data_IF_909531787593
#
_entry.id   IF_909531787593
#
_cell.length_a   1.000
_cell.length_b   1.000
_cell.length_c   1.000
_cell.angle_alpha   90.00
_cell.angle_beta   90.00
_cell.angle_gamma   90.00
#
_symmetry.space_group_name_H-M   'P 1'
#
loop_
_entity.id
_entity.type
_entity.pdbx_description
1 polymer ?
#
# COMPACT_ATOMS: atom_id res chain seq x y z
N UNK A 1 -54.69 -10.28 56.41
CA UNK A 1 -53.40 -11.31 56.50
C UNK A 1 -52.23 -10.86 55.41
N UNK A 2 -51.87 -9.46 55.62
CA UNK A 2 -50.88 -9.05 55.00
C UNK A 2 -49.55 -9.92 55.11
N UNK A 3 -48.99 -10.47 53.96
CA UNK A 3 -47.26 -10.59 54.35
C UNK A 3 -46.54 -9.70 53.64
N UNK A 4 -45.81 -9.30 55.26
CA UNK A 4 -44.83 -8.50 54.88
C UNK A 4 -43.62 -8.33 54.05
N UNK A 5 -43.21 -7.47 53.18
CA UNK A 5 -42.04 -7.74 52.29
C UNK A 5 -40.91 -8.47 52.76
N UNK A 6 -40.84 -7.71 54.12
CA UNK A 6 -39.71 -8.46 54.66
C UNK A 6 -39.63 -10.15 55.30
N UNK A 7 -41.00 -10.52 55.41
CA UNK A 7 -40.96 -11.80 55.49
C UNK A 7 -40.69 -12.43 54.12
N UNK A 8 -41.02 -11.97 53.13
CA UNK A 8 -40.76 -12.48 51.79
C UNK A 8 -39.34 -12.70 51.67
N UNK A 9 -38.53 -11.45 52.10
CA UNK A 9 -37.21 -11.50 51.59
C UNK A 9 -36.32 -12.47 52.93
N UNK A 10 -36.84 -12.66 53.57
CA UNK A 10 -36.10 -13.37 55.12
C UNK A 10 -36.70 -14.67 54.20
N UNK A 11 -37.92 -15.06 53.85
CA UNK A 11 -37.99 -16.30 52.85
C UNK A 11 -36.92 -17.00 52.05
N UNK A 12 -36.77 -16.03 50.85
CA UNK A 12 -36.22 -16.04 50.10
C UNK A 12 -34.64 -16.14 50.22
N UNK A 13 -34.07 -15.47 51.55
CA UNK A 13 -32.51 -15.94 51.99
C UNK A 13 -32.69 -17.18 52.47
N UNK A 14 -33.52 -17.48 53.43
CA UNK A 14 -33.26 -18.51 53.74
C UNK A 14 -33.46 -20.04 52.94
N UNK A 15 -34.07 -19.70 51.31
CA UNK A 15 -34.01 -20.67 50.66
C UNK A 15 -32.69 -20.75 49.76
N UNK A 16 -32.20 -19.47 49.74
CA UNK A 16 -31.26 -19.62 48.74
C UNK A 16 -30.04 -19.99 49.38
N UNK A 17 -30.19 -19.71 51.22
CA UNK A 17 -28.99 -20.95 51.81
C UNK A 17 -29.04 -22.28 51.68
N UNK A 18 -30.56 -22.52 52.02
CA UNK A 18 -30.59 -24.25 51.75
C UNK A 18 -30.08 -24.67 50.44
N UNK A 19 -29.66 -24.26 49.56
CA UNK A 19 -29.88 -24.27 48.22
C UNK A 19 -27.85 -24.39 48.18
N UNK A 20 -27.29 -23.21 48.78
CA UNK A 20 -26.02 -22.89 48.96
C UNK A 20 -25.35 -24.41 49.50
N UNK A 21 -26.08 -24.45 51.10
CA UNK A 21 -25.87 -26.06 52.07
C UNK A 21 -25.92 -27.04 50.85
N UNK A 22 -26.85 -27.28 50.26
CA UNK A 22 -26.74 -28.60 49.62
C UNK A 22 -26.10 -29.18 48.78
N UNK A 23 -25.31 -28.09 48.19
CA UNK A 23 -23.90 -27.74 46.72
C UNK A 23 -22.82 -28.15 47.63
N UNK A 24 -22.66 -27.33 48.86
CA UNK A 24 -21.49 -28.07 49.24
C UNK A 24 -21.27 -29.09 49.74
N UNK A 25 -22.68 -29.92 50.21
CA UNK A 25 -22.65 -31.25 51.10
C UNK A 25 -22.67 -31.99 49.39
N UNK A 26 -23.00 -31.91 48.70
CA UNK A 26 -22.74 -32.56 47.25
C UNK A 26 -21.50 -32.93 46.71
N UNK A 27 -20.56 -31.56 46.84
CA UNK A 27 -19.29 -31.32 46.61
C UNK A 27 -18.22 -32.13 47.58
N UNK A 28 -18.95 -32.14 49.14
CA UNK A 28 -18.14 -33.29 49.86
C UNK A 28 -18.28 -34.38 50.33
N UNK A 29 -19.87 -35.13 49.20
CA UNK A 29 -19.61 -36.30 48.95
C UNK A 29 -19.45 -36.75 47.77
N UNK A 30 -18.81 -36.19 46.86
CA UNK A 30 -18.21 -36.58 45.55
C UNK A 30 -16.84 -36.58 45.98
N UNK A 31 -16.16 -35.28 46.93
CA UNK A 31 -15.01 -35.74 47.05
C UNK A 31 -14.58 -36.91 47.94
N UNK A 32 -15.65 -37.39 48.57
CA UNK A 32 -15.17 -38.55 49.36
C UNK A 32 -15.72 -39.76 48.56
N UNK A 33 -16.54 -39.70 47.24
CA UNK A 33 -16.43 -41.20 46.69
C UNK A 33 -15.57 -41.39 45.67
N UNK A 34 -14.27 -40.37 45.55
CA UNK A 34 -13.36 -40.01 44.58
C UNK A 34 -14.01 -39.88 42.97
N UNK A 35 -15.39 -39.46 42.93
CA UNK A 35 -15.39 -38.92 41.53
C UNK A 35 -14.95 -37.47 40.96
N UNK A 36 -15.02 -37.82 39.81
CA UNK A 36 -14.60 -36.44 38.57
C UNK A 36 -15.11 -35.29 39.41
N UNK A 37 -14.67 -34.24 40.04
CA UNK A 37 -15.28 -33.21 40.64
C UNK A 37 -15.26 -31.96 39.67
N UNK A 38 -16.57 -31.89 39.07
CA UNK A 38 -17.10 -30.96 37.64
C UNK A 38 -18.00 -30.21 38.36
N UNK A 39 -18.58 -28.72 37.66
CA UNK A 39 -19.77 -28.11 38.10
C UNK A 39 -21.23 -28.93 37.49
N UNK A 40 -21.10 -29.99 36.21
CA UNK A 40 -22.10 -30.38 36.06
C UNK A 40 -22.52 -31.56 36.64
N UNK A 41 -21.41 -32.11 37.64
CA UNK A 41 -21.70 -33.51 38.06
C UNK A 41 -21.85 -32.89 39.66
N UNK A 42 -21.48 -31.99 40.72
CA UNK A 42 -21.95 -31.19 41.77
C UNK A 42 -23.15 -30.70 41.58
N UNK A 43 -23.65 -29.98 40.39
CA UNK A 43 -25.34 -29.68 40.16
C UNK A 43 -26.21 -30.82 39.99
N UNK A 44 -25.89 -32.10 39.25
CA UNK A 44 -26.75 -33.15 39.20
C UNK A 44 -26.99 -33.36 40.74
N UNK A 45 -25.24 -33.37 41.54
CA UNK A 45 -25.90 -34.69 42.96
C UNK A 45 -26.61 -33.54 44.02
N UNK A 46 -26.63 -32.28 43.65
CA UNK A 46 -27.05 -31.18 44.61
C UNK A 46 -28.60 -31.21 43.91
N UNK A 47 -29.09 -31.78 43.30
CA UNK A 47 -30.27 -31.47 42.48
C UNK A 47 -30.43 -30.29 42.16
N UNK A 48 -29.46 -29.26 41.58
CA UNK A 48 -29.47 -27.69 41.31
C UNK A 48 -29.24 -27.32 39.99
N UNK A 49 -30.03 -26.23 39.10
CA UNK A 49 -29.23 -25.87 38.06
C UNK A 49 -28.02 -25.39 37.54
N UNK A 50 -26.74 -25.15 36.84
CA UNK A 50 -25.76 -25.43 36.73
C UNK A 50 -25.72 -23.52 36.98
N UNK A 51 -26.70 -22.70 36.62
CA UNK A 51 -26.73 -21.66 36.48
C UNK A 51 -26.28 -21.23 38.18
N UNK A 52 -26.65 -21.70 38.94
CA UNK A 52 -26.58 -21.32 40.29
C UNK A 52 -25.06 -21.13 40.23
N UNK A 53 -24.28 -22.10 40.44
CA UNK A 53 -23.16 -22.13 40.21
C UNK A 53 -22.23 -21.40 39.62
N UNK A 54 -22.68 -20.79 38.51
CA UNK A 54 -21.93 -19.89 37.70
C UNK A 54 -22.43 -18.27 38.40
N UNK A 55 -23.66 -18.25 38.40
CA UNK A 55 -24.00 -16.63 39.08
C UNK A 55 -23.49 -16.68 40.50
N UNK A 56 -22.67 -17.51 41.49
CA UNK A 56 -22.18 -17.51 42.95
C UNK A 56 -20.78 -17.88 42.64
N UNK A 57 -20.13 -16.76 42.45
CA UNK A 57 -18.45 -17.01 42.44
C UNK A 57 -18.39 -17.77 43.96
N UNK A 58 -18.13 -17.83 44.63
CA UNK A 58 -18.53 -18.40 45.81
C UNK A 58 -18.18 -19.73 45.62
N UNK A 59 -19.49 -19.81 45.22
CA UNK A 59 -20.36 -21.46 44.59
C UNK A 59 -18.79 -22.44 43.26
N UNK A 60 -18.58 -21.38 42.91
CA UNK A 60 -17.61 -21.72 41.71
C UNK A 60 -16.40 -21.76 41.66
N UNK A 61 -15.63 -21.40 42.87
CA UNK A 61 -14.63 -21.03 43.23
C UNK A 61 -14.43 -22.13 44.38
N UNK A 62 -15.48 -22.76 45.31
CA UNK A 62 -15.21 -23.79 46.06
C UNK A 62 -14.91 -25.23 45.13
N UNK A 63 -15.76 -25.08 43.92
CA UNK A 63 -15.65 -26.22 43.12
C UNK A 63 -14.58 -26.17 42.33
N UNK A 64 -13.88 -25.26 42.07
CA UNK A 64 -12.77 -25.23 41.26
C UNK A 64 -11.42 -25.26 42.18
N UNK A 65 -11.55 -25.27 43.69
CA UNK A 65 -10.73 -25.09 44.82
C UNK A 65 -10.84 -27.18 45.34
N UNK A 66 -11.74 -27.40 44.82
CA UNK A 66 -11.61 -28.94 45.49
C UNK A 66 -11.23 -29.68 44.47
N UNK A 67 -11.87 -29.50 42.85
CA UNK A 67 -11.08 -30.15 42.26
C UNK A 67 -9.83 -30.60 41.86
N UNK A 68 -9.07 -29.72 42.77
CA UNK A 68 -7.41 -29.08 42.46
C UNK A 68 -6.92 -30.11 43.04
N UNK A 69 -7.63 -30.71 44.65
CA UNK A 69 -7.24 -31.17 45.75
C UNK A 69 -7.03 -32.61 45.27
N UNK A 70 -6.20 -33.49 45.97
CA UNK A 70 -5.98 -34.69 45.70
C UNK A 70 -6.73 -35.42 46.19
N UNK A 71 -7.24 -36.89 45.77
CA UNK A 71 -8.41 -37.78 46.57
C UNK A 71 -7.59 -37.88 47.79
N UNK A 72 -8.62 -38.58 48.86
CA UNK A 72 -7.86 -39.12 50.42
C UNK A 72 -7.69 -40.11 50.23
N UNK A 73 -5.96 -40.75 49.39
CA UNK A 73 -6.06 -42.31 50.10
C UNK A 73 -4.94 -43.23 48.65
N UNK A 74 -4.64 -41.55 47.97
CA UNK A 74 -3.37 -41.96 47.15
C UNK A 74 -2.16 -42.99 47.66
N UNK A 75 -2.03 -44.10 47.53
CA UNK A 75 -1.09 -44.73 48.06
C UNK A 75 0.16 -44.05 47.56
N UNK A 76 1.64 -44.75 48.01
CA UNK A 76 2.84 -43.67 48.62
C UNK A 76 3.39 -44.56 47.46
N UNK A 77 2.86 -45.34 46.27
CA UNK A 77 3.52 -46.42 45.47
C UNK A 77 3.14 -46.20 44.44
N UNK A 78 2.75 -45.74 43.21
CA UNK A 78 2.29 -46.16 41.98
C UNK A 78 2.15 -44.86 41.31
N UNK A 79 2.72 -43.55 41.77
CA UNK A 79 2.26 -42.53 40.71
C UNK A 79 3.30 -41.79 41.17
N UNK A 80 4.16 -41.50 39.60
CA UNK A 80 5.25 -40.38 39.64
C UNK A 80 4.57 -39.08 40.20
N UNK A 81 5.31 -38.31 41.15
CA UNK A 81 4.93 -37.27 41.78
C UNK A 81 4.32 -36.48 41.11
N UNK A 82 3.24 -35.61 41.29
CA UNK A 82 2.72 -34.26 41.24
C UNK A 82 3.99 -33.16 40.54
N UNK A 83 5.43 -33.28 41.09
CA UNK A 83 6.34 -32.58 41.32
C UNK A 83 7.14 -32.93 39.70
N UNK A 84 7.01 -34.44 39.47
CA UNK A 84 7.38 -35.36 38.07
C UNK A 84 6.59 -34.68 37.24
N UNK A 85 5.44 -34.66 37.05
CA UNK A 85 4.46 -34.18 36.25
C UNK A 85 4.60 -32.83 35.55
N UNK A 86 4.75 -31.61 36.51
CA UNK A 86 5.06 -30.49 36.57
C UNK A 86 6.38 -30.34 35.78
N UNK A 87 7.10 -31.12 35.73
CA UNK A 87 8.09 -30.82 35.22
C UNK A 87 8.44 -31.18 34.06
N UNK A 88 7.67 -32.39 33.59
CA UNK A 88 7.20 -32.99 32.48
C UNK A 88 6.27 -32.08 31.74
N UNK A 89 5.73 -31.31 31.97
CA UNK A 89 4.83 -30.27 31.57
C UNK A 89 5.65 -28.93 31.27
N UNK A 90 6.34 -28.57 32.05
CA UNK A 90 7.64 -27.61 31.80
C UNK A 90 8.75 -28.31 30.39
N UNK A 91 8.89 -29.29 30.82
CA UNK A 91 9.95 -29.70 29.73
C UNK A 91 9.08 -29.62 27.96
N UNK A 92 8.14 -30.26 28.17
CA UNK A 92 7.44 -30.25 27.31
C UNK A 92 6.70 -28.85 26.34
N UNK A 93 6.25 -28.22 27.33
CA UNK A 93 6.21 -26.64 26.72
C UNK A 93 7.21 -26.16 26.10
N UNK A 94 8.73 -26.09 26.97
CA UNK A 94 10.09 -25.67 26.50
C UNK A 94 10.12 -26.30 25.21
N UNK A 95 9.76 -27.38 24.60
CA UNK A 95 10.47 -28.28 23.95
C UNK A 95 9.52 -28.19 22.63
N UNK A 96 8.24 -27.31 22.47
CA UNK A 96 7.21 -27.12 21.59
C UNK A 96 8.19 -25.79 21.38
N UNK A 97 7.93 -24.61 21.94
CA UNK A 97 8.85 -23.32 21.75
C UNK A 97 9.62 -23.58 21.37
N UNK A 98 10.80 -24.01 21.29
CA UNK A 98 11.78 -24.61 20.62
C UNK A 98 11.32 -25.17 19.23
N UNK A 99 10.71 -25.79 19.13
CA UNK A 99 10.51 -26.67 17.26
C UNK A 99 9.54 -25.59 17.08
N UNK A 100 8.56 -24.77 17.37
CA UNK A 100 7.62 -23.39 16.55
C UNK A 100 8.87 -22.46 15.88
N UNK A 101 9.79 -22.58 17.30
CA UNK A 101 11.10 -21.08 16.81
C UNK A 101 11.67 -22.04 15.39
N UNK A 102 11.72 -23.00 14.94
CA UNK A 102 12.78 -23.65 14.26
C UNK A 102 11.65 -23.69 13.24
N UNK A 103 10.46 -24.25 12.96
CA UNK A 103 9.75 -24.03 12.03
C UNK A 103 9.66 -22.56 11.06
N UNK A 104 9.40 -21.41 12.23
CA UNK A 104 8.93 -20.28 11.54
C UNK A 104 10.42 -19.96 11.07
N UNK A 105 12.14 -20.33 11.51
CA UNK A 105 12.98 -19.95 10.97
C UNK A 105 13.03 -20.96 9.26
N UNK A 106 12.29 -22.25 9.76
CA UNK A 106 12.83 -23.16 8.25
C UNK A 106 11.22 -22.39 6.87
N UNK A 107 10.37 -21.99 7.59
CA UNK A 107 9.16 -21.26 6.90
C UNK A 107 9.79 -20.52 6.11
N UNK A 108 10.81 -19.28 6.80
CA UNK A 108 11.30 -17.82 6.54
C UNK A 108 12.11 -18.16 5.08
N UNK A 109 13.41 -19.10 5.72
CA UNK A 109 14.42 -19.85 4.57
C UNK A 109 13.58 -20.08 3.48
N UNK A 110 12.80 -20.88 3.47
CA UNK A 110 11.61 -21.33 2.38
C UNK A 110 11.64 -20.62 1.56
N UNK A 111 10.69 -19.52 2.28
CA UNK A 111 10.03 -18.20 1.33
C UNK A 111 11.14 -17.80 0.76
N UNK A 112 12.36 -17.43 1.20
CA UNK A 112 13.56 -16.34 0.91
C UNK A 112 13.79 -17.53 -0.18
N UNK A 113 14.38 -18.63 -0.41
CA UNK A 113 14.58 -19.28 -1.67
C UNK A 113 13.58 -19.57 -2.74
N UNK A 114 12.21 -19.71 -2.46
CA UNK A 114 11.44 -20.08 -3.31
C UNK A 114 11.28 -18.32 -3.96
N UNK A 115 11.25 -17.34 -2.60
CA UNK A 115 11.41 -15.68 -3.52
C UNK A 115 13.07 -15.66 -4.79
N UNK A 116 13.43 -16.35 -4.23
CA UNK A 116 14.70 -16.10 -5.23
C UNK A 116 14.75 -17.15 -6.71
N UNK A 117 14.18 -18.58 -6.50
CA UNK A 117 13.68 -18.80 -7.42
C UNK A 117 12.38 -18.31 -8.46
N UNK A 118 11.66 -18.13 -7.85
CA UNK A 118 10.46 -17.35 -8.57
C UNK A 118 11.13 -15.67 -8.85
N UNK A 119 12.13 -15.20 -8.57
CA UNK A 119 12.88 -13.95 -9.11
C UNK A 119 13.38 -14.61 -10.13
N UNK A 120 14.34 -15.37 -10.08
CA UNK A 120 15.14 -16.40 -11.31
C UNK A 120 14.25 -16.63 -12.58
N UNK A 121 13.26 -18.08 -12.31
CA UNK A 121 12.31 -17.92 -13.21
C UNK A 121 11.21 -16.92 -14.29
N UNK A 122 11.08 -15.95 -13.15
CA UNK A 122 10.21 -14.74 -13.86
C UNK A 122 11.42 -14.31 -14.88
N UNK A 123 12.40 -14.17 -15.58
CA UNK A 123 13.11 -13.80 -16.41
C UNK A 123 13.64 -12.61 -16.26
N UNK A 124 13.67 -11.84 -14.77
CA UNK A 124 14.52 -10.52 -14.06
C UNK A 124 15.62 -10.79 -13.38
N UNK A 125 16.08 -12.13 -14.10
CA UNK A 125 17.31 -12.77 -13.29
C UNK A 125 18.32 -12.53 -14.11
N UNK A 126 19.28 -12.05 -14.05
CA UNK A 126 20.58 -10.77 -13.95
C UNK A 126 21.08 -9.89 -13.93
N UNK A 127 22.01 -9.36 -13.59
CA UNK A 127 22.40 -8.24 -13.44
C UNK A 127 22.96 -8.11 -15.09
N UNK A 128 22.85 -8.70 -15.86
CA UNK A 128 23.36 -8.74 -17.14
C UNK A 128 22.10 -8.01 -17.67
N UNK A 129 20.58 -8.09 -17.25
CA UNK A 129 19.60 -7.50 -17.67
C UNK A 129 19.29 -5.82 -17.79
N UNK A 130 19.60 -5.54 -16.33
CA UNK A 130 19.80 -4.10 -15.94
C UNK A 130 21.20 -3.56 -16.84
N UNK A 131 22.10 -4.23 -16.55
CA UNK A 131 23.10 -3.71 -17.77
C UNK A 131 23.42 -3.35 -18.57
N UNK A 132 22.37 -4.40 -19.21
CA UNK A 132 22.58 -4.29 -20.41
C UNK A 132 21.44 -3.14 -21.10
N UNK A 133 20.29 -2.87 -20.28
CA UNK A 133 18.82 -2.44 -20.59
C UNK A 133 19.95 -0.78 -19.67
N UNK A 134 20.80 -0.87 -19.43
CA UNK A 134 21.44 0.63 -18.63
C UNK A 134 22.14 1.02 -20.16
N UNK A 135 23.23 0.09 -20.68
CA UNK A 135 23.96 0.02 -22.01
C UNK A 135 22.81 0.56 -23.29
N UNK A 136 21.47 0.21 -23.22
CA UNK A 136 20.74 0.97 -24.14
C UNK A 136 20.11 1.82 -23.75
N UNK A 137 20.05 2.60 -22.52
CA UNK A 137 19.94 3.55 -22.39
C UNK A 137 20.57 4.67 -22.31
N UNK A 138 22.30 4.41 -22.13
CA UNK A 138 23.45 5.31 -22.86
C UNK A 138 23.72 5.69 -24.43
N UNK A 139 23.54 4.41 -24.83
CA UNK A 139 23.36 4.03 -26.22
C UNK A 139 22.50 5.53 -27.07
N UNK A 140 20.83 4.86 -26.44
CA UNK A 140 19.86 5.99 -27.09
C UNK A 140 20.29 7.77 -26.09
N UNK A 141 20.65 7.70 -25.58
CA UNK A 141 20.74 8.91 -25.38
C UNK A 141 21.77 9.68 -25.67
N UNK A 142 22.47 8.93 -26.31
CA UNK A 142 24.29 9.19 -27.45
C UNK A 142 22.90 10.01 -28.65
N UNK A 143 22.29 8.88 -29.43
CA UNK A 143 21.82 8.64 -30.29
C UNK A 143 21.18 10.11 -30.27
N UNK A 144 20.29 10.16 -29.06
CA UNK A 144 19.35 11.33 -29.34
C UNK A 144 20.08 12.78 -28.98
N UNK A 145 21.44 12.67 -28.73
CA UNK A 145 22.79 13.85 -28.70
C UNK A 145 23.06 14.52 -30.15
N UNK A 146 23.92 13.15 -31.10
CA UNK A 146 23.99 13.17 -32.02
C UNK A 146 22.96 13.64 -33.09
N UNK A 147 21.56 12.65 -32.93
CA UNK A 147 20.78 13.58 -33.59
C UNK A 147 20.33 14.82 -33.96
N UNK A 148 20.66 15.70 -32.24
CA UNK A 148 19.99 17.13 -31.88
C UNK A 148 21.68 18.12 -32.97
N UNK A 149 22.32 17.50 -32.68
CA UNK A 149 23.60 17.80 -33.37
C UNK A 149 23.45 18.31 -34.82
N UNK A 150 23.08 16.96 -35.46
CA UNK A 150 22.86 16.72 -37.09
C UNK A 150 21.98 18.06 -37.42
N UNK A 151 20.48 18.04 -36.67
CA UNK A 151 19.09 18.89 -36.88
C UNK A 151 19.98 20.42 -37.06
N UNK A 152 20.70 20.96 -35.54
CA UNK A 152 21.27 22.28 -35.49
C UNK A 152 22.01 22.70 -36.58
N UNK A 153 23.00 21.57 -37.67
CA UNK A 153 24.03 21.65 -38.37
C UNK A 153 23.53 22.05 -40.29
N UNK A 154 22.07 20.95 -39.93
CA UNK A 154 21.32 20.74 -41.15
C UNK A 154 20.56 22.80 -40.81
N UNK A 155 19.93 22.83 -39.96
CA UNK A 155 19.62 24.23 -39.51
C UNK A 155 20.35 25.25 -40.20
N UNK A 156 21.66 25.24 -39.69
CA UNK A 156 22.60 26.55 -39.85
C UNK A 156 22.55 25.87 -41.55
N UNK A 157 22.69 25.23 -41.90
CA UNK A 157 22.83 25.38 -43.72
C UNK A 157 22.04 25.57 -44.60
N UNK A 158 20.75 24.95 -43.85
CA UNK A 158 19.28 25.86 -44.63
C UNK A 158 19.44 27.45 -44.29
N UNK A 159 19.68 27.82 -42.93
CA UNK A 159 19.54 29.42 -42.83
C UNK A 159 20.78 30.01 -43.78
N UNK A 160 21.75 29.42 -43.76
CA UNK A 160 23.02 29.72 -44.80
C UNK A 160 22.89 29.66 -46.30
N UNK A 161 21.98 28.67 -46.58
CA UNK A 161 21.24 29.03 -48.10
C UNK A 161 20.14 29.69 -48.44
N UNK A 162 19.36 29.81 -47.20
CA UNK A 162 18.24 31.18 -47.50
C UNK A 162 18.84 32.68 -47.84
N UNK A 163 19.80 32.59 -46.95
CA UNK A 163 20.56 34.42 -47.06
C UNK A 163 21.36 33.85 -48.32
N UNK A 164 22.02 33.22 -49.27
CA UNK A 164 22.82 32.90 -50.06
C UNK A 164 21.56 33.03 -50.96
N UNK A 165 20.58 32.78 -51.66
CA UNK A 165 19.09 32.81 -52.14
C UNK A 165 19.13 34.13 -52.05
N UNK A 166 18.61 35.18 -50.97
CA UNK A 166 18.52 35.88 -50.49
C UNK A 166 19.04 37.41 -51.63
N UNK A 167 20.04 36.93 -50.91
CA UNK A 167 21.43 37.57 -51.91
C UNK A 167 21.19 37.92 -52.79
N UNK A 168 21.59 36.27 -53.16
CA UNK A 168 21.42 36.04 -55.04
C UNK A 168 20.40 37.04 -55.90
N UNK A 169 18.96 36.76 -55.42
CA UNK A 169 18.11 38.05 -55.35
C UNK A 169 17.77 39.18 -55.38
N UNK A 170 18.69 39.48 -54.30
CA UNK A 170 19.01 40.81 -54.59
C UNK A 170 20.43 41.52 -55.18
N UNK A 171 20.74 40.52 -56.02
CA UNK A 171 21.50 40.89 -56.95
C UNK A 171 20.87 41.39 -58.31
N UNK A 172 20.22 39.95 -58.37
CA UNK A 172 19.17 40.43 -59.52
C UNK A 172 18.53 41.20 -59.57
N UNK A 173 17.83 41.45 -58.82
CA UNK A 173 16.97 42.80 -58.67
C UNK A 173 17.54 43.76 -58.67
N UNK A 174 18.57 44.02 -58.19
CA UNK A 174 19.38 45.26 -58.46
C UNK A 174 20.10 45.79 -60.08
N UNK A 175 20.56 44.64 -60.49
CA UNK A 175 20.93 44.18 -62.31
C UNK A 175 19.65 44.88 -62.66
N UNK A 176 18.67 44.08 -63.03
CA UNK A 176 17.06 44.52 -63.16
C UNK A 176 16.93 46.10 -63.69
N UNK A 177 17.09 46.73 -62.30
CA UNK A 177 16.60 47.91 -61.62
C UNK A 177 17.59 49.01 -62.54
N UNK A 178 19.02 48.52 -62.64
CA UNK A 178 20.39 49.40 -63.42
C UNK A 178 19.52 49.72 -64.73
N UNK A 179 18.84 48.11 -65.44
CA UNK A 179 18.65 47.96 -66.72
C UNK A 179 18.12 49.35 -66.92
N UNK A 180 16.68 48.89 -65.95
CA UNK A 180 15.34 50.21 -66.28
C UNK A 180 16.03 51.57 -65.92
N UNK A 181 16.64 52.00 -64.86
CA UNK A 181 17.33 53.23 -64.93
C UNK A 181 18.02 53.47 -66.24
N UNK A 182 18.77 52.79 -67.06
CA UNK A 182 19.41 53.18 -68.16
C UNK A 182 18.74 53.04 -69.16
N UNK A 183 17.17 52.02 -68.96
CA UNK A 183 15.92 52.72 -69.99
C UNK A 183 15.75 54.30 -70.32
N UNK A 184 15.64 54.60 -68.40
CA UNK A 184 15.53 56.28 -68.21
C UNK A 184 15.76 57.00 -68.64
N UNK A 185 17.22 56.93 -67.79
CA UNK A 185 18.14 58.17 -68.62
C UNK A 185 18.55 58.12 -69.62
N UNK A 186 18.53 57.30 -70.31
CA UNK A 186 18.22 57.25 -72.72
C UNK A 186 16.82 57.67 -72.92
N UNK A 187 15.78 57.63 -72.27
CA UNK A 187 14.95 58.26 -72.59
C UNK A 187 14.37 59.64 -72.25
N UNK A 188 14.71 60.49 -71.12
CA UNK A 188 15.26 61.54 -70.77
C UNK A 188 15.59 62.85 -70.95
N UNK A 189 16.36 62.60 -72.37
CA UNK A 189 17.65 63.42 -72.68
C UNK A 189 16.81 64.47 -74.24
N UNK A 190 15.35 64.37 -74.44
CA UNK A 190 14.55 64.72 -75.75
C UNK A 190 14.45 65.75 -75.66
N UNK A 191 12.98 65.93 -74.35
CA UNK A 191 12.22 66.89 -74.93
C UNK A 191 11.98 67.72 -73.47
N UNK A 192 12.10 68.64 -73.80
CA UNK A 192 11.87 70.62 -73.37
C UNK A 192 12.16 71.18 -74.41
N UNK A 193 11.61 71.26 -75.46
CA UNK A 193 11.48 73.05 -76.19
C UNK A 193 9.72 72.83 -76.94
N UNK A 194 9.06 73.72 -76.37
CA UNK A 194 8.04 74.21 -76.99
C UNK A 194 6.74 73.46 -77.49
N UNK A 195 6.36 73.55 -75.83
CA UNK A 195 4.99 74.14 -75.79
C UNK A 195 3.26 74.09 -76.08
N UNK A 196 2.76 73.55 -75.08
CA UNK A 196 1.34 74.39 -74.67
C UNK A 196 1.12 73.73 -73.48
N UNK A 197 0.34 74.91 -72.52
CA UNK A 197 -0.28 75.23 -71.50
C UNK A 197 -1.95 74.68 -72.00
N UNK A 198 -2.49 74.17 -70.83
CA UNK A 198 -3.78 74.89 -70.30
C UNK A 198 -4.31 73.78 -69.30
N UNK A 199 -4.25 74.20 -67.73
CA UNK A 199 -4.54 73.57 -66.45
C UNK A 199 -6.00 72.60 -66.22
N UNK A 200 -5.94 72.27 -65.08
CA UNK A 200 -7.41 71.30 -64.88
C UNK A 200 -6.86 70.67 -63.31
N UNK A 201 -7.36 71.43 -62.57
CA UNK A 201 -7.27 71.05 -61.27
C UNK A 201 -7.75 69.15 -60.81
N UNK A 202 -7.36 68.75 -59.75
CA UNK A 202 -8.35 67.70 -58.72
C UNK A 202 -7.09 67.19 -58.63
N UNK A 203 -6.68 67.57 -57.06
CA UNK A 203 -7.66 66.92 -55.30
C UNK A 203 -8.26 65.47 -55.70
N UNK A 204 -7.60 64.78 -54.55
CA UNK A 204 -7.90 64.03 -53.29
C UNK A 204 -7.12 62.76 -53.26
N UNK A 205 -6.14 62.54 -52.05
CA UNK A 205 -6.69 62.37 -50.47
C UNK A 205 -6.72 60.65 -50.85
N UNK A 206 -6.62 60.71 -49.73
CA UNK A 206 -6.72 59.34 -48.74
C UNK A 206 -6.53 57.20 -49.60
N UNK A 207 -5.83 57.22 -48.64
CA UNK A 207 -5.46 56.23 -46.96
C UNK A 207 -4.61 55.31 -47.27
N UNK A 208 -3.93 54.97 -46.24
CA UNK A 208 -3.50 54.43 -45.13
C UNK A 208 -3.23 52.51 -45.56
N UNK A 209 -2.14 52.19 -45.18
CA UNK A 209 -2.19 51.63 -43.88
C UNK A 209 -2.90 50.41 -44.28
N UNK A 210 -2.34 49.29 -43.55
CA UNK A 210 -2.26 48.21 -42.51
C UNK A 210 -1.57 46.79 -43.22
N UNK A 211 -0.34 46.40 -42.37
CA UNK A 211 -0.18 45.74 -41.34
C UNK A 211 -1.15 44.30 -41.07
N UNK A 212 0.03 43.36 -41.17
CA UNK A 212 -0.17 42.47 -40.54
C UNK A 212 -0.82 40.93 -41.32
N UNK A 213 -0.53 40.37 -41.14
CA UNK A 213 0.14 39.04 -39.92
C UNK A 213 -1.20 37.63 -40.09
N UNK A 214 -0.01 36.99 -40.23
CA UNK A 214 -0.82 35.24 -40.03
C UNK A 214 0.47 34.54 -40.47
#
# INVERSE_FOLDING_TARGET
MTTSPDQLAKARAADSERRRSRVLKALDQLAASGEEISVSAVARAAGVHRSLIHRHGDLHAAVLARAGEPPPGATTGTQVSRRSLLADVANLTARNSRLSTHITRLERRLSEALGQAAWEASGLGAPADVETLTRRVTELEQQILDLRAELAERDEDLTAARAASRELMAQVNRLSRHSELSTEVSGSEVVDRLGNVVPGQGLLHVAEQSRQGG
#
